data_IF_813724708410
#
_entry.id   IF_813724708410
#
_cell.length_a   1.000
_cell.length_b   1.000
_cell.length_c   1.000
_cell.angle_alpha   90.00
_cell.angle_beta   90.00
_cell.angle_gamma   90.00
#
_symmetry.space_group_name_H-M   'P 1'
#
loop_
_entity.id
_entity.type
_entity.pdbx_description
1 polymer ?
#
# COMPACT_ATOMS: atom_id res chain seq x y z
N UNK A 1 -28.11 0.98 -0.88
CA UNK A 1 -28.10 1.21 0.58
C UNK A 1 -26.13 1.08 0.16
N UNK A 2 -25.71 1.76 -0.04
CA UNK A 2 -23.98 1.72 -0.26
C UNK A 2 -23.46 1.26 1.32
N UNK A 3 -23.12 0.13 0.78
CA UNK A 3 -22.02 -0.38 2.13
C UNK A 3 -20.98 0.10 1.93
N UNK A 4 -19.86 1.48 2.31
CA UNK A 4 -19.05 2.49 2.40
C UNK A 4 -18.02 1.08 2.69
N UNK A 5 -17.46 0.97 1.71
CA UNK A 5 -15.91 0.22 1.54
C UNK A 5 -15.44 0.88 3.18
N UNK A 6 -14.83 0.44 3.87
CA UNK A 6 -13.58 1.12 4.91
C UNK A 6 -12.93 1.35 4.64
N UNK A 7 -12.14 1.99 3.60
CA UNK A 7 -10.50 1.65 3.61
C UNK A 7 -10.12 2.98 3.87
N UNK A 8 -10.42 3.63 4.90
CA UNK A 8 -9.68 5.24 5.01
C UNK A 8 -9.30 4.45 6.24
N UNK A 9 -8.41 3.83 6.60
CA UNK A 9 -8.12 3.92 8.33
C UNK A 9 -7.55 5.25 8.88
N UNK A 10 -6.98 6.04 8.42
CA UNK A 10 -7.16 7.59 8.50
C UNK A 10 -7.72 8.08 7.61
N UNK A 11 -8.71 8.94 9.19
CA UNK A 11 -9.67 9.93 8.69
C UNK A 11 -9.07 11.28 7.69
N UNK A 12 -7.47 11.55 8.43
CA UNK A 12 -6.65 12.51 7.47
C UNK A 12 -5.11 11.81 7.34
N UNK A 13 -4.99 11.80 6.16
CA UNK A 13 -3.89 11.27 5.87
C UNK A 13 -2.71 12.10 6.22
N UNK A 14 -1.07 11.59 6.84
CA UNK A 14 0.35 12.57 7.29
C UNK A 14 0.49 13.59 6.22
N UNK A 15 0.54 14.55 7.33
CA UNK A 15 1.35 15.78 6.18
C UNK A 15 2.39 15.20 5.53
N UNK A 16 3.16 15.64 4.32
CA UNK A 16 4.34 15.36 3.23
C UNK A 16 5.41 15.46 4.44
N UNK A 17 5.45 16.76 5.01
CA UNK A 17 6.68 16.99 6.00
C UNK A 17 6.90 15.71 7.10
N UNK A 18 5.86 15.05 7.63
CA UNK A 18 5.72 13.58 8.29
C UNK A 18 6.49 12.53 7.63
N UNK A 19 5.38 12.18 6.78
CA UNK A 19 6.00 11.23 5.48
C UNK A 19 7.41 10.71 5.21
N UNK A 20 8.43 12.20 4.79
CA UNK A 20 9.45 12.33 4.40
C UNK A 20 10.34 11.97 5.40
N UNK A 21 10.18 11.55 6.70
CA UNK A 21 10.76 11.62 8.47
C UNK A 21 10.85 10.19 8.44
N UNK A 22 9.91 9.29 7.45
CA UNK A 22 9.32 7.82 7.53
C UNK A 22 10.61 6.87 6.86
N UNK A 23 11.50 6.09 7.42
CA UNK A 23 12.27 5.08 6.62
C UNK A 23 11.34 4.79 5.77
N UNK A 24 12.32 4.70 4.35
CA UNK A 24 12.24 4.19 2.73
C UNK A 24 11.99 2.64 2.89
N UNK A 25 12.16 2.10 3.70
CA UNK A 25 12.09 0.59 3.68
C UNK A 25 11.55 -0.05 5.17
N UNK A 26 9.98 -0.86 5.38
CA UNK A 26 10.04 -1.04 6.61
C UNK A 26 8.35 -1.66 6.47
N UNK A 27 7.92 -1.93 7.65
CA UNK A 27 6.81 -2.49 7.71
C UNK A 27 5.88 -0.81 8.60
N UNK A 28 4.66 -0.66 8.14
CA UNK A 28 3.81 0.53 9.58
C UNK A 28 2.79 -0.29 10.44
N UNK A 29 3.12 -0.49 11.36
CA UNK A 29 1.94 -1.05 12.42
C UNK A 29 1.23 0.15 13.09
N UNK A 30 -0.24 0.19 12.74
CA UNK A 30 -0.70 1.41 13.26
C UNK A 30 -1.69 0.54 14.44
N UNK A 31 -1.19 1.66 15.33
CA UNK A 31 -1.87 1.71 16.69
C UNK A 31 -2.62 2.44 17.34
N UNK A 32 -3.85 1.51 17.86
CA UNK A 32 -5.03 2.69 18.18
C UNK A 32 -5.09 2.82 19.71
N UNK A 33 -5.03 4.02 20.52
CA UNK A 33 -5.20 3.81 22.10
C UNK A 33 -6.66 4.27 21.91
N UNK A 34 -7.39 3.99 23.12
CA UNK A 34 -9.04 3.98 23.50
C UNK A 34 -9.28 4.82 24.04
N UNK A 35 -9.46 5.88 23.97
CA UNK A 35 -9.95 7.37 24.46
C UNK A 35 -9.97 6.89 26.11
N UNK A 36 -10.22 5.86 26.57
CA UNK A 36 -10.06 5.52 28.39
C UNK A 36 -8.99 5.06 28.40
N UNK A 37 -8.03 4.92 27.66
CA UNK A 37 -7.03 4.42 28.58
C UNK A 37 -5.49 5.66 28.10
N UNK A 38 -5.76 6.81 28.46
CA UNK A 38 -4.75 7.99 28.28
C UNK A 38 -3.46 7.95 29.09
N UNK A 39 -3.51 6.65 29.96
CA UNK A 39 -2.40 6.91 30.66
C UNK A 39 -0.85 6.32 30.34
N UNK A 40 -0.61 5.77 28.91
CA UNK A 40 0.50 5.33 27.91
C UNK A 40 1.53 5.74 28.29
N UNK A 41 1.89 7.23 28.57
CA UNK A 41 2.93 8.37 28.48
C UNK A 41 3.33 8.49 26.90
N UNK A 42 2.32 8.31 25.92
CA UNK A 42 2.54 8.50 24.79
C UNK A 42 3.44 9.31 23.97
N UNK A 43 2.88 10.81 25.07
CA UNK A 43 3.69 12.13 25.05
C UNK A 43 4.68 11.83 24.69
N UNK A 44 6.11 11.32 25.50
CA UNK A 44 7.07 10.78 25.16
C UNK A 44 8.01 10.01 24.19
N UNK A 45 6.91 9.91 23.34
CA UNK A 45 7.48 8.92 22.26
C UNK A 45 8.02 9.94 21.31
N UNK A 46 8.81 10.31 20.51
CA UNK A 46 9.29 11.18 19.39
C UNK A 46 9.60 10.26 18.28
N UNK A 47 9.44 11.03 17.24
CA UNK A 47 10.03 10.25 15.49
C UNK A 47 11.21 9.51 15.74
N UNK A 48 12.29 8.33 15.07
CA UNK A 48 13.40 8.06 15.20
C UNK A 48 14.02 7.27 16.62
N UNK A 49 13.00 7.03 17.63
CA UNK A 49 13.43 6.30 18.18
C UNK A 49 12.63 4.50 18.29
N UNK A 50 14.15 4.26 18.81
CA UNK A 50 13.30 2.78 19.20
C UNK A 50 12.56 2.23 20.84
N UNK A 51 11.32 1.76 20.26
CA UNK A 51 10.56 1.64 21.47
C UNK A 51 10.07 0.03 21.53
N UNK A 52 10.02 -0.92 22.39
CA UNK A 52 9.77 -2.54 23.01
C UNK A 52 8.22 -1.85 23.77
N UNK A 53 7.47 -2.70 22.68
CA UNK A 53 6.04 -2.84 23.06
C UNK A 53 5.84 -4.31 23.11
N UNK A 54 5.36 -4.38 24.56
CA UNK A 54 4.79 -5.62 25.21
C UNK A 54 3.86 -5.34 25.50
N UNK A 55 3.10 -7.13 25.48
CA UNK A 55 1.36 -7.38 25.51
C UNK A 55 0.78 -6.81 24.85
N UNK A 56 1.08 -6.65 23.47
CA UNK A 56 0.04 -5.43 22.30
C UNK A 56 -0.79 -6.68 21.64
N UNK A 57 -1.81 -6.22 21.18
CA UNK A 57 -3.03 -7.39 20.52
C UNK A 57 -3.04 -6.67 19.25
N UNK A 58 -2.60 -7.31 18.40
CA UNK A 58 -2.41 -7.30 17.04
C UNK A 58 -3.83 -8.05 16.44
N UNK A 59 -4.84 -7.05 15.45
CA UNK A 59 -6.50 -7.76 14.91
C UNK A 59 -6.05 -7.24 13.64
N UNK A 60 -6.51 -7.68 12.40
CA UNK A 60 -7.08 -7.30 11.27
C UNK A 60 -8.21 -6.39 11.17
N UNK A 61 -8.42 -5.21 10.70
CA UNK A 61 -9.08 -4.22 10.94
C UNK A 61 -9.05 -3.76 9.17
N UNK A 62 -10.23 -4.22 8.48
CA UNK A 62 -10.45 -3.55 6.95
C UNK A 62 -9.17 -4.32 5.99
N UNK A 63 -8.73 -5.38 6.26
CA UNK A 63 -7.97 -6.59 5.48
C UNK A 63 -6.33 -5.22 5.96
N UNK A 64 -6.61 -4.78 7.18
CA UNK A 64 -4.86 -4.58 7.71
C UNK A 64 -4.83 -4.67 9.16
N UNK A 65 -3.58 -5.38 9.37
CA UNK A 65 -3.17 -5.25 10.33
C UNK A 65 -2.89 -3.67 11.80
N UNK A 66 -3.59 -4.19 12.45
CA UNK A 66 -3.70 -2.69 13.65
C UNK A 66 -3.33 -3.26 14.76
N UNK A 67 -2.85 -2.49 15.53
CA UNK A 67 -2.37 -3.15 17.10
C UNK A 67 -3.73 -2.06 17.60
N UNK A 68 -3.54 -2.54 19.19
CA UNK A 68 -4.76 -2.02 20.22
C UNK A 68 -3.78 -2.17 21.28
N UNK A 69 -4.00 -0.87 22.01
CA UNK A 69 -2.98 -0.93 23.32
C UNK A 69 -4.04 -1.30 24.16
N UNK A 70 -3.39 -2.16 24.87
CA UNK A 70 -4.30 -2.99 25.85
C UNK A 70 -3.84 -2.02 27.57
N UNK A 71 -4.45 -2.49 28.69
CA UNK A 71 -4.42 -1.61 29.91
C UNK A 71 -3.28 -2.43 30.24
N UNK A 72 -2.90 -3.37 30.26
CA UNK A 72 -1.81 -4.07 30.40
C UNK A 72 -0.20 -3.45 29.81
N UNK A 73 -0.42 -2.94 28.11
CA UNK A 73 0.54 -2.58 27.44
C UNK A 73 1.77 -2.45 28.18
N UNK A 74 2.96 -2.56 27.85
CA UNK A 74 4.13 -1.79 28.14
C UNK A 74 4.78 -1.20 27.52
N UNK A 75 5.45 0.23 27.17
CA UNK A 75 6.04 0.74 26.24
C UNK A 75 7.59 1.04 26.79
N UNK A 76 8.47 0.40 26.63
CA UNK A 76 9.88 0.71 26.94
C UNK A 76 10.64 1.30 25.80
N UNK A 77 11.67 2.53 26.15
CA UNK A 77 12.24 2.97 25.07
C UNK A 77 13.04 2.95 25.25
N UNK A 78 14.49 2.15 24.32
CA UNK A 78 15.39 1.21 24.04
C UNK A 78 16.31 2.35 23.44
N UNK A 79 17.84 2.37 24.22
CA UNK A 79 18.91 2.96 23.64
C UNK A 79 19.30 2.63 22.17
N UNK A 80 20.21 3.27 21.57
CA UNK A 80 21.00 3.28 20.46
C UNK A 80 22.08 1.65 20.78
N UNK A 81 22.76 2.07 21.94
CA UNK A 81 23.37 0.57 22.33
C UNK A 81 23.16 -0.56 22.57
N UNK A 82 21.27 -0.85 22.78
CA UNK A 82 20.68 -1.66 23.21
C UNK A 82 21.47 -3.00 22.15
N UNK A 83 21.82 -4.09 22.49
CA UNK A 83 21.84 -5.08 21.50
C UNK A 83 20.92 -5.68 20.35
N UNK A 84 19.62 -5.24 20.83
CA UNK A 84 18.35 -5.48 20.13
C UNK A 84 18.44 -4.59 18.91
N UNK A 85 18.64 -3.53 19.26
CA UNK A 85 18.61 -2.13 18.30
C UNK A 85 19.65 -2.11 17.19
N UNK A 86 20.90 -2.81 17.61
CA UNK A 86 21.98 -2.61 17.06
C UNK A 86 22.28 -4.02 15.70
N UNK A 87 21.05 -5.02 16.53
CA UNK A 87 20.86 -5.85 15.43
C UNK A 87 19.62 -5.71 14.30
N UNK A 88 18.81 -5.15 14.87
CA UNK A 88 17.96 -4.63 13.83
C UNK A 88 17.92 -3.66 12.70
N UNK A 89 19.09 -2.54 13.06
CA UNK A 89 19.72 -1.80 12.59
C UNK A 89 20.62 -1.92 11.51
N UNK A 90 21.12 -2.95 11.87
CA UNK A 90 21.97 -3.91 10.69
C UNK A 90 21.27 -4.51 9.89
N UNK A 91 20.31 -5.38 10.23
CA UNK A 91 19.20 -5.62 9.29
C UNK A 91 18.37 -4.83 8.33
N UNK A 92 18.17 -3.79 8.46
CA UNK A 92 17.35 -2.59 7.65
C UNK A 92 18.49 -1.95 6.97
N UNK A 93 20.19 -1.56 7.45
CA UNK A 93 20.88 -1.17 6.67
C UNK A 93 21.51 -2.70 5.54
N UNK A 94 21.77 -3.84 5.69
CA UNK A 94 21.46 -4.27 4.45
C UNK A 94 20.26 -4.92 3.99
N UNK A 95 19.17 -4.40 4.41
CA UNK A 95 17.91 -4.04 3.47
C UNK A 95 18.07 -3.25 2.55
N UNK A 96 18.00 -2.08 3.12
CA UNK A 96 18.36 -0.41 2.27
C UNK A 96 19.27 -0.78 1.12
N UNK A 97 20.65 -1.20 1.64
CA UNK A 97 21.63 -1.77 0.69
C UNK A 97 21.02 -2.47 -0.58
N UNK A 98 20.08 -3.35 -0.31
CA UNK A 98 20.04 -4.35 -1.27
C UNK A 98 19.20 -4.20 -2.42
N UNK A 99 19.19 -4.12 -3.77
CA UNK A 99 18.72 -4.20 -4.82
C UNK A 99 16.93 -4.57 -4.63
N UNK A 100 17.05 -6.01 -3.72
CA UNK A 100 15.26 -6.20 -3.16
C UNK A 100 14.76 -5.66 -2.21
N UNK A 101 15.54 -5.06 -1.32
CA UNK A 101 15.18 -3.85 -0.18
C UNK A 101 13.73 -3.46 -0.10
N UNK A 102 13.61 -2.81 -1.00
CA UNK A 102 12.24 -2.37 -1.44
C UNK A 102 11.11 -3.43 -1.34
N UNK A 103 11.32 -4.73 -1.65
CA UNK A 103 10.19 -5.84 -1.88
C UNK A 103 9.71 -6.06 -0.30
N UNK A 104 8.34 -6.47 -0.45
CA UNK A 104 7.61 -6.60 1.06
C UNK A 104 8.48 -8.19 0.93
N UNK A 105 8.58 -8.80 2.48
CA UNK A 105 9.27 -9.67 2.68
C UNK A 105 8.26 -11.10 2.45
N UNK A 106 6.83 -10.95 2.48
CA UNK A 106 5.66 -11.77 2.42
C UNK A 106 5.71 -11.91 0.88
N UNK A 107 6.11 -11.25 -0.08
CA UNK A 107 6.47 -11.38 -1.26
C UNK A 107 7.63 -12.65 -1.89
N UNK A 108 8.37 -12.78 -0.91
CA UNK A 108 9.38 -13.96 -1.31
C UNK A 108 8.97 -15.33 -1.90
N UNK A 109 9.65 -15.64 -2.16
CA UNK A 109 10.78 -15.42 -3.45
C UNK A 109 10.08 -13.92 -4.61
N UNK A 110 9.30 -14.42 -5.54
CA UNK A 110 8.87 -13.59 -6.14
C UNK A 110 6.92 -13.20 -6.04
N UNK A 111 6.50 -12.42 -6.92
CA UNK A 111 5.27 -11.78 -6.73
C UNK A 111 4.09 -12.70 -8.03
N UNK A 112 2.84 -12.44 -7.73
CA UNK A 112 2.02 -13.53 -8.31
C UNK A 112 2.12 -13.93 -9.79
N UNK A 113 2.90 -13.18 -10.60
CA UNK A 113 3.07 -13.18 -11.84
C UNK A 113 1.93 -12.28 -12.63
N UNK A 114 0.97 -11.67 -12.14
CA UNK A 114 -0.49 -11.40 -12.42
C UNK A 114 -0.80 -10.29 -13.49
N UNK A 115 0.58 -9.59 -13.47
CA UNK A 115 0.84 -8.11 -14.22
C UNK A 115 2.06 -8.26 -14.81
N UNK A 116 2.31 -7.63 -15.36
CA UNK A 116 3.65 -7.72 -16.41
C UNK A 116 3.89 -6.26 -16.73
N UNK A 117 5.15 -5.73 -16.28
CA UNK A 117 5.26 -4.02 -17.09
C UNK A 117 6.57 -3.63 -18.05
N UNK A 118 6.06 -2.62 -19.08
CA UNK A 118 7.77 -2.34 -19.88
C UNK A 118 8.56 -1.79 -18.90
N UNK A 119 8.55 -1.87 -17.87
CA UNK A 119 9.54 -0.74 -16.96
C UNK A 119 10.55 -1.56 -16.28
N UNK A 120 10.85 -2.58 -16.55
CA UNK A 120 11.66 -4.06 -15.83
C UNK A 120 12.87 -3.58 -15.75
N UNK A 121 13.70 -2.75 -16.36
CA UNK A 121 15.07 -1.95 -15.81
C UNK A 121 14.76 -1.01 -14.32
N UNK A 122 13.96 -0.50 -14.36
CA UNK A 122 13.79 0.47 -13.26
C UNK A 122 13.76 -0.45 -11.23
N UNK A 123 14.53 0.22 -10.54
CA UNK A 123 13.89 -0.88 -9.44
C UNK A 123 12.72 -0.55 -8.64
N UNK A 124 12.54 -1.20 -7.82
CA UNK A 124 11.59 -1.00 -6.75
C UNK A 124 11.18 -0.04 -5.94
N UNK A 125 10.56 0.28 -5.62
CA UNK A 125 10.21 1.93 -5.25
C UNK A 125 8.91 1.45 -4.18
N UNK A 126 8.71 2.21 -2.57
CA UNK A 126 7.96 1.61 -1.70
C UNK A 126 7.18 2.74 -2.15
N UNK A 127 5.66 2.48 -1.32
CA UNK A 127 4.49 3.64 -1.72
C UNK A 127 5.19 4.68 -0.49
N UNK A 128 5.92 4.58 0.42
CA UNK A 128 6.37 5.76 1.34
C UNK A 128 7.21 6.58 0.76
N UNK A 129 8.10 5.84 -0.29
CA UNK A 129 8.82 6.57 -1.01
C UNK A 129 8.16 6.85 -2.26
N UNK A 130 7.02 6.52 -2.99
CA UNK A 130 6.36 7.42 -3.55
C UNK A 130 5.24 8.70 -3.19
N UNK A 131 5.42 8.69 -1.83
CA UNK A 131 4.85 9.56 -1.28
C UNK A 131 5.90 10.59 -0.93
N UNK A 132 6.82 10.60 -0.52
CA UNK A 132 7.79 11.33 -0.02
C UNK A 132 8.81 11.71 -0.93
N UNK A 133 8.83 11.74 -2.25
CA UNK A 133 9.61 11.63 -3.14
C UNK A 133 9.89 13.11 -3.47
N UNK A 134 10.89 14.26 -4.09
CA UNK A 134 11.21 15.43 -3.96
C UNK A 134 10.38 15.78 -4.86
N UNK A 135 10.36 15.41 -6.21
CA UNK A 135 9.51 15.83 -7.23
C UNK A 135 8.05 15.48 -7.36
N UNK A 136 6.98 16.64 -7.74
CA UNK A 136 5.75 16.16 -7.83
C UNK A 136 5.67 15.35 -8.91
N UNK A 137 6.16 15.42 -9.93
CA UNK A 137 5.84 14.36 -10.85
C UNK A 137 7.21 13.89 -11.36
N UNK A 138 6.37 12.17 -11.07
CA UNK A 138 7.83 11.82 -11.59
C UNK A 138 7.11 10.23 -12.03
N UNK A 139 8.31 8.70 -12.58
CA UNK A 139 7.43 7.80 -12.45
C UNK A 139 7.92 6.56 -11.47
N UNK A 140 6.97 5.71 -11.11
CA UNK A 140 8.08 4.91 -9.88
C UNK A 140 7.71 3.05 -10.92
N UNK A 141 7.93 2.42 -10.62
CA UNK A 141 7.61 0.94 -10.13
C UNK A 141 7.50 0.29 -8.60
N UNK A 142 6.59 -0.48 -8.88
CA UNK A 142 6.21 -0.89 -7.12
C UNK A 142 5.63 -1.96 -7.18
N UNK A 143 5.65 -2.47 -5.86
CA UNK A 143 5.13 -4.37 -5.95
C UNK A 143 4.23 -3.87 -4.64
N UNK A 144 3.09 -4.10 -5.11
CA UNK A 144 1.69 -3.68 -4.22
C UNK A 144 0.68 -4.57 -4.31
N UNK A 145 0.25 -4.80 -3.44
CA UNK A 145 -1.56 -5.35 -3.17
C UNK A 145 -2.57 -4.46 -4.08
N UNK A 146 -3.71 -4.83 -4.41
CA UNK A 146 -5.23 -4.31 -4.81
C UNK A 146 -5.65 -4.19 -3.45
N UNK A 147 -5.85 -3.40 -2.66
CA UNK A 147 -6.57 -3.71 -1.40
C UNK A 147 -8.59 -3.49 -1.39
N UNK A 148 -8.45 -2.28 -2.72
CA UNK A 148 -10.16 -2.42 -2.99
C UNK A 148 -9.97 -1.68 -4.42
N UNK A 149 -10.63 -1.63 -5.52
CA UNK A 149 -11.43 -1.03 -6.22
C UNK A 149 -12.65 0.15 -6.27
N UNK A 150 -12.64 0.87 -7.33
CA UNK A 150 -14.00 1.85 -7.16
C UNK A 150 -14.33 2.40 -8.61
N UNK A 151 -15.01 1.87 -9.34
CA UNK A 151 -15.98 0.92 -8.93
C UNK A 151 -15.60 -0.66 -9.11
N UNK A 152 -15.69 -1.71 -7.98
CA UNK A 152 -15.25 -2.67 -7.89
C UNK A 152 -16.22 -3.70 -8.90
N UNK A 153 -17.18 -3.50 -9.40
CA UNK A 153 -17.96 -4.45 -10.39
C UNK A 153 -17.40 -4.36 -11.65
N UNK A 154 -17.21 -5.39 -12.42
CA UNK A 154 -16.59 -5.38 -13.90
C UNK A 154 -17.40 -4.54 -14.71
N UNK A 155 -18.70 -4.39 -14.65
CA UNK A 155 -19.99 -3.72 -15.43
C UNK A 155 -19.97 -2.34 -15.33
N UNK A 156 -19.29 -1.98 -13.85
CA UNK A 156 -18.89 -0.80 -14.20
C UNK A 156 -17.89 0.09 -13.90
N UNK A 157 -16.86 -1.15 -14.41
CA UNK A 157 -15.22 -0.21 -14.68
C UNK A 157 -15.59 1.33 -16.00
N UNK A 158 -16.43 1.14 -17.07
CA UNK A 158 -16.45 1.65 -18.01
C UNK A 158 -17.52 2.75 -17.57
N UNK A 159 -17.31 3.94 -17.73
CA UNK A 159 -18.73 4.75 -17.83
C UNK A 159 -19.22 4.99 -19.00
N UNK A 160 -20.38 5.21 -18.62
CA UNK A 160 -21.71 5.29 -19.81
C UNK A 160 -21.32 5.75 -21.25
N UNK A 161 -20.10 6.73 -21.33
CA UNK A 161 -19.59 6.91 -22.64
C UNK A 161 -18.19 5.63 -23.19
N UNK A 162 -18.31 4.62 -22.26
CA UNK A 162 -17.26 3.36 -22.57
C UNK A 162 -16.31 3.52 -22.27
N UNK A 163 -15.84 4.95 -21.46
CA UNK A 163 -14.30 4.93 -20.98
C UNK A 163 -14.08 4.07 -19.48
N UNK A 164 -12.93 3.55 -19.53
CA UNK A 164 -12.54 3.14 -18.18
C UNK A 164 -12.21 4.29 -17.43
N UNK A 165 -12.66 4.06 -16.38
CA UNK A 165 -12.70 4.94 -14.81
C UNK A 165 -12.39 4.05 -13.67
N UNK A 166 -11.46 3.78 -13.42
CA UNK A 166 -11.56 3.37 -11.66
C UNK A 166 -10.37 3.78 -11.24
N UNK A 167 -10.82 4.02 -9.35
CA UNK A 167 -9.64 4.21 -8.75
C UNK A 167 -9.75 2.91 -7.97
N UNK A 168 -8.23 3.07 -7.95
CA UNK A 168 -7.53 1.48 -6.72
C UNK A 168 -7.07 2.47 -6.07
N UNK A 169 -7.36 1.59 -4.56
CA UNK A 169 -6.64 1.27 -3.60
C UNK A 169 -5.26 0.58 -3.39
N UNK A 170 -4.10 0.83 -3.43
CA UNK A 170 -2.86 0.20 -3.70
C UNK A 170 -2.13 0.56 -2.30
N UNK A 171 -1.81 -1.18 -1.98
CA UNK A 171 -0.93 -1.27 -0.59
C UNK A 171 0.26 -1.69 -0.23
N UNK A 172 1.09 -1.11 0.09
CA UNK A 172 2.31 -2.23 0.34
C UNK A 172 2.87 -2.28 2.23
N UNK A 173 3.92 -2.89 2.96
CA UNK A 173 4.18 -2.88 4.05
C UNK A 173 3.90 -1.23 4.54
N UNK A 174 4.38 0.21 3.28
CA UNK A 174 4.47 1.32 4.17
C UNK A 174 3.58 2.11 3.90
N UNK A 175 3.34 2.08 2.93
CA UNK A 175 1.79 2.86 2.71
C UNK A 175 0.45 2.30 1.85
N UNK A 176 -0.45 3.36 2.04
CA UNK A 176 -1.22 2.76 0.64
C UNK A 176 -1.81 4.27 0.48
N UNK A 177 -2.13 4.12 -1.17
CA UNK A 177 -2.57 5.36 -1.58
C UNK A 177 -3.35 4.99 -2.56
N UNK A 178 -4.19 6.17 -3.28
CA UNK A 178 -5.13 6.03 -4.37
C UNK A 178 -4.68 6.12 -5.87
N UNK A 179 -4.95 5.11 -6.72
CA UNK A 179 -3.94 5.52 -8.15
C UNK A 179 -5.57 4.90 -9.10
N UNK A 180 -5.35 6.19 -10.35
CA UNK A 180 -6.05 5.63 -11.28
C UNK A 180 -5.94 4.79 -12.35
N UNK A 181 -6.63 4.26 -12.97
CA UNK A 181 -6.57 3.10 -13.95
C UNK A 181 -8.18 4.12 -14.70
N UNK A 182 -7.26 4.49 -15.68
CA UNK A 182 -8.01 5.30 -16.85
C UNK A 182 -7.63 5.30 -18.42
N UNK A 183 -8.74 5.70 -18.91
CA UNK A 183 -8.73 5.54 -20.44
C UNK A 183 -8.09 4.76 -21.02
N UNK A 184 -6.98 4.96 -21.79
CA UNK A 184 -5.60 4.12 -22.82
C UNK A 184 -4.88 3.59 -21.62
N UNK A 185 -4.79 3.73 -20.89
CA UNK A 185 -3.54 3.43 -19.44
C UNK A 185 -4.50 1.57 -19.22
N UNK A 186 -5.82 1.84 -19.21
CA UNK A 186 -6.85 1.23 -18.35
C UNK A 186 -6.75 0.28 -19.98
N UNK A 187 -6.98 0.75 -21.19
CA UNK A 187 -7.25 -0.38 -22.31
C UNK A 187 -6.06 -1.10 -22.22
N UNK A 188 -5.10 -0.50 -21.83
CA UNK A 188 -3.27 -1.47 -22.12
C UNK A 188 -3.42 -2.37 -21.06
N UNK A 189 -4.26 -2.03 -19.94
CA UNK A 189 -3.95 -2.80 -18.64
C UNK A 189 -4.77 -4.08 -19.21
N UNK A 190 -6.02 -3.82 -19.77
CA UNK A 190 -7.16 -5.24 -19.86
C UNK A 190 -6.66 -5.59 -21.14
N UNK A 191 -5.61 -5.52 -22.13
CA UNK A 191 -5.95 -5.86 -23.64
C UNK A 191 -5.39 -7.49 -23.53
N UNK A 192 -4.96 -8.19 -23.14
CA UNK A 192 -4.77 -9.57 -23.39
C UNK A 192 -5.95 -10.01 -22.30
N UNK A 193 -6.78 -9.59 -22.04
CA UNK A 193 -8.11 -10.44 -21.12
C UNK A 193 -9.27 -10.15 -22.30
N UNK A 194 -9.77 -11.53 -23.02
CA UNK A 194 -10.58 -11.56 -24.52
C UNK A 194 -12.07 -11.74 -24.20
N UNK A 195 -12.30 -11.88 -22.93
CA UNK A 195 -13.56 -11.90 -22.63
C UNK A 195 -14.38 -11.27 -21.44
N UNK A 196 -15.30 -10.70 -21.03
CA UNK A 196 -16.22 -10.25 -19.67
C UNK A 196 -16.09 -11.11 -18.66
N UNK A 197 -16.72 -12.49 -18.88
CA UNK A 197 -16.03 -13.57 -17.83
C UNK A 197 -14.51 -13.78 -16.94
N UNK A 198 -13.66 -13.77 -18.10
CA UNK A 198 -12.23 -13.81 -17.72
C UNK A 198 -12.09 -12.38 -17.58
N UNK A 199 -12.16 -11.57 -17.34
CA UNK A 199 -12.20 -9.96 -16.32
C UNK A 199 -12.98 -10.27 -15.37
N UNK A 200 -13.97 -10.72 -15.10
CA UNK A 200 -14.34 -10.78 -13.65
C UNK A 200 -13.97 -11.54 -13.00
N UNK A 201 -12.79 -12.98 -13.56
CA UNK A 201 -12.76 -14.22 -12.95
C UNK A 201 -11.56 -13.15 -12.31
N UNK A 202 -10.38 -12.80 -13.24
CA UNK A 202 -9.03 -12.43 -13.20
C UNK A 202 -9.07 -10.94 -12.02
N UNK A 203 -10.02 -10.49 -12.11
CA UNK A 203 -10.63 -9.19 -11.56
C UNK A 203 -10.68 -9.44 -10.24
N UNK A 204 -11.89 -10.17 -9.70
CA UNK A 204 -11.69 -10.98 -8.36
C UNK A 204 -10.56 -11.11 -8.18
N UNK A 205 -9.39 -12.25 -8.97
CA UNK A 205 -8.37 -12.61 -7.88
C UNK A 205 -7.30 -11.73 -7.72
N UNK A 206 -7.36 -10.80 -8.63
CA UNK A 206 -6.31 -9.48 -8.16
C UNK A 206 -6.79 -8.79 -6.88
N UNK A 207 -8.14 -8.63 -6.64
CA UNK A 207 -9.11 -8.31 -6.12
C UNK A 207 -8.83 -9.04 -4.40
N UNK A 208 -8.15 -10.63 -4.33
CA UNK A 208 -8.21 -11.49 -3.60
C UNK A 208 -9.70 -12.01 -3.10
N UNK A 209 -10.68 -12.33 -4.16
CA UNK A 209 -12.30 -12.13 -3.49
C UNK A 209 -12.07 -14.03 -3.42
N UNK A 210 -12.33 -14.18 -2.16
CA UNK A 210 -12.26 -15.62 -2.01
C UNK A 210 -13.20 -16.55 -3.08
N UNK A 211 -12.72 -17.80 -2.98
CA UNK A 211 -13.80 -18.65 -3.67
C UNK A 211 -14.42 -19.52 -3.02
N UNK A 212 -14.32 -19.69 -1.58
CA UNK A 212 -15.37 -20.14 -0.70
C UNK A 212 -15.47 -19.53 0.30
N UNK A 213 -16.77 -19.40 1.05
CA UNK A 213 -17.11 -18.05 2.38
C UNK A 213 -16.46 -18.05 3.32
N UNK A 214 -15.58 -19.13 3.73
CA UNK A 214 -14.71 -19.75 5.10
C UNK A 214 -13.49 -19.04 4.77
N UNK A 215 -12.77 -18.31 3.22
CA UNK A 215 -11.38 -17.74 3.04
C UNK A 215 -11.17 -16.02 3.52
N UNK A 216 -10.46 -15.82 4.04
CA UNK A 216 -9.83 -14.55 4.09
C UNK A 216 -9.88 -13.75 2.95
N UNK A 217 -10.52 -12.39 2.87
CA UNK A 217 -9.87 -12.04 1.58
C UNK A 217 -7.90 -12.07 1.23
N UNK A 218 -7.43 -12.42 0.58
CA UNK A 218 -5.89 -12.44 0.86
C UNK A 218 -5.64 -12.14 -1.08
N UNK A 219 -5.30 -10.53 -1.31
CA UNK A 219 -5.25 -9.72 -2.56
C UNK A 219 -3.40 -10.13 -2.92
N UNK A 220 -3.42 -10.78 -4.33
CA UNK A 220 -1.78 -11.08 -4.44
C UNK A 220 -0.74 -10.11 -4.79
N UNK A 221 0.23 -10.09 -4.49
CA UNK A 221 1.10 -8.83 -4.49
C UNK A 221 1.33 -9.11 -6.43
N UNK A 222 1.61 -7.68 -6.99
CA UNK A 222 1.50 -7.66 -8.32
C UNK A 222 2.35 -6.35 -7.99
N UNK A 223 2.63 -6.42 -9.90
CA UNK A 223 4.31 -5.63 -9.83
C UNK A 223 2.97 -4.27 -10.95
N UNK A 224 3.49 -2.80 -10.34
CA UNK A 224 2.47 -1.95 -11.33
C UNK A 224 3.85 -1.06 -11.40
N UNK A 225 3.54 0.00 -12.36
CA UNK A 225 4.16 1.25 -12.88
C UNK A 225 2.97 2.23 -12.74
N UNK A 226 3.46 3.21 -11.68
CA UNK A 226 3.36 4.47 -11.06
C UNK A 226 3.58 5.67 -11.58
N UNK A 227 2.73 6.68 -11.81
CA UNK A 227 3.02 8.26 -12.72
C UNK A 227 1.85 8.92 -11.83
N UNK A 228 2.91 10.14 -11.07
CA UNK A 228 2.30 10.90 -10.72
C UNK A 228 2.15 12.48 -11.00
N UNK A 229 0.99 13.15 -11.34
CA UNK A 229 0.82 14.10 -11.95
C UNK A 229 -0.21 14.79 -11.03
N UNK A 230 -0.22 16.44 -10.88
CA UNK A 230 -1.34 17.06 -10.51
C UNK A 230 -1.95 17.75 -11.17
N UNK A 231 -3.31 18.26 -10.91
CA UNK A 231 -4.55 18.93 -11.31
C UNK A 231 -4.42 20.41 -11.20
N UNK A 232 -3.93 20.78 -10.38
CA UNK A 232 -4.09 22.33 -10.22
C UNK A 232 -2.40 22.98 -9.86
N UNK A 233 -2.11 23.69 -10.75
CA UNK A 233 -1.07 24.41 -10.97
C UNK A 233 -0.46 25.51 -9.54
N UNK A 234 -2.00 25.77 -9.32
CA UNK A 234 -1.81 26.73 -7.55
C UNK A 234 -1.39 26.00 -6.44
N UNK A 235 -2.08 24.59 -7.00
CA UNK A 235 -1.60 23.73 -5.55
C UNK A 235 -0.76 21.64 -5.84
N UNK A 236 0.02 22.53 -6.45
CA UNK A 236 0.91 21.19 -6.96
C UNK A 236 0.97 19.77 -6.37
N UNK A 237 0.77 20.64 -4.79
CA UNK A 237 1.74 18.89 -3.92
C UNK A 237 -0.07 18.87 -3.26
N UNK A 238 -1.02 19.46 -2.78
CA UNK A 238 -2.27 19.06 -2.64
C UNK A 238 -3.26 18.26 -3.42
N UNK A 239 -2.86 18.59 -4.73
CA UNK A 239 -3.70 18.25 -5.67
C UNK A 239 -2.46 17.13 -6.70
N UNK A 240 -2.34 16.47 -5.89
CA UNK A 240 -0.92 15.61 -6.46
C UNK A 240 -1.60 14.10 -6.58
N UNK A 241 -1.65 13.06 -7.94
CA UNK A 241 -2.71 11.87 -8.04
C UNK A 241 -1.93 11.31 -8.50
N UNK A 242 -1.92 9.90 -8.56
CA UNK A 242 -1.31 8.91 -8.60
C UNK A 242 -2.02 8.01 -10.06
N UNK A 243 -1.64 7.72 -10.70
CA UNK A 243 -1.72 6.83 -12.13
C UNK A 243 -1.27 5.79 -12.53
N UNK A 244 -1.83 4.22 -12.32
CA UNK A 244 -1.39 3.13 -13.41
C UNK A 244 -1.04 3.74 -14.84
N UNK A 245 0.17 3.44 -15.07
CA UNK A 245 0.81 3.31 -16.64
C UNK A 245 1.38 2.46 -16.79
N UNK A 246 1.78 1.64 -18.65
CA UNK A 246 2.62 0.79 -18.56
C UNK A 246 2.63 -0.84 -18.22
N UNK A 247 1.21 -0.98 -17.51
CA UNK A 247 1.36 -2.43 -16.65
C UNK A 247 0.30 -3.07 -17.58
N UNK A 248 0.11 -4.61 -17.37
CA UNK A 248 -0.76 -4.89 -18.29
C UNK A 248 -1.11 -6.21 -17.32
N UNK A 249 -2.35 -6.76 -17.39
CA UNK A 249 -2.72 -7.55 -16.49
C UNK A 249 -2.72 -8.98 -17.40
N UNK A 250 -1.94 -9.67 -16.78
CA UNK A 250 -2.44 -11.09 -17.22
C UNK A 250 -3.27 -12.18 -16.83
N UNK A 251 -3.63 -13.13 -17.43
CA UNK A 251 -4.55 -14.50 -16.66
C UNK A 251 -3.51 -14.63 -15.82
N UNK A 252 -4.49 -14.73 -14.67
CA UNK A 252 -3.48 -15.66 -13.07
C UNK A 252 -3.29 -17.08 -13.86
N UNK A 253 -2.32 -17.46 -12.82
CA UNK A 253 -2.37 -18.97 -12.80
C UNK A 253 -3.62 -19.94 -12.68
#
# INVERSE_FOLDING_TARGET
>A
METSLPLLLESIPLSRNVLCTFPPCGTVLRVTVDSGNLKFGLNHIKTGQWVKLLSLRCEVRSSLWCAVLMPFTKLCNLSDDDDLVLQHKRIYDDRFSSKYGSMPLSCFPWHSGMTRTSCSSVPFTTLTNVLSYPEVTYRFRCLVRVAAALPWRVSDLRSPSGTYRIRLTLEDPTARIHAFLYADDAEKFFSLIPSADELSRTWNLLLGVPTSDDASRSPPWIECCLKSYYLDKSDIWGSRNYRIFATTLLKGP
#
